data_IF_191761109422
#
_entry.id   IF_191761109422
#
_cell.length_a   1.000
_cell.length_b   1.000
_cell.length_c   1.000
_cell.angle_alpha   90.00
_cell.angle_beta   90.00
_cell.angle_gamma   90.00
#
_symmetry.space_group_name_H-M   'P 1'
#
loop_
_entity.id
_entity.type
_entity.pdbx_description
1 polymer ?
#
# COMPACT_ATOMS: atom_id res chain seq x y z
N UNK A 1 10.56 17.32 -17.00
CA UNK A 1 9.59 16.23 -16.16
C UNK A 1 10.75 15.83 -14.52
N UNK A 2 10.96 16.80 -14.59
CA UNK A 2 11.88 15.79 -12.94
C UNK A 2 11.63 16.49 -11.89
N UNK A 3 10.91 17.50 -11.63
CA UNK A 3 11.10 18.53 -10.23
C UNK A 3 10.10 17.68 -9.16
N UNK A 4 9.09 17.22 -9.54
CA UNK A 4 7.74 16.75 -8.89
C UNK A 4 8.31 15.37 -8.09
N UNK A 5 9.56 14.60 -8.54
CA UNK A 5 9.59 13.04 -8.16
C UNK A 5 10.80 13.45 -7.10
N UNK A 6 11.57 14.50 -6.99
CA UNK A 6 12.26 15.19 -6.31
C UNK A 6 11.47 14.97 -4.96
N UNK A 7 10.50 15.84 -4.81
CA UNK A 7 9.72 16.33 -3.52
C UNK A 7 9.59 14.98 -3.03
N UNK A 8 8.57 14.26 -3.84
CA UNK A 8 8.14 12.68 -3.14
C UNK A 8 9.16 11.93 -2.58
N UNK A 9 10.53 12.03 -3.32
CA UNK A 9 11.35 11.22 -2.64
C UNK A 9 12.04 11.71 -1.31
N UNK A 10 12.25 13.59 -1.74
CA UNK A 10 12.86 13.66 -0.34
C UNK A 10 11.81 13.69 1.43
N UNK A 11 10.15 13.93 0.71
CA UNK A 11 9.11 14.03 1.95
C UNK A 11 8.97 12.55 2.35
N UNK A 12 9.42 11.23 1.52
CA UNK A 12 9.72 9.48 1.71
C UNK A 12 10.66 9.53 2.93
N UNK A 13 12.18 10.11 2.16
CA UNK A 13 13.15 10.20 3.01
C UNK A 13 13.16 10.70 4.09
N UNK A 14 12.46 12.21 4.46
CA UNK A 14 12.72 12.35 5.36
C UNK A 14 11.51 11.78 6.90
N UNK A 15 10.28 11.04 6.14
CA UNK A 15 9.16 10.05 7.04
C UNK A 15 10.22 9.22 7.38
N UNK A 16 10.75 8.56 6.40
CA UNK A 16 11.70 7.30 6.62
C UNK A 16 12.99 7.71 8.01
N UNK A 17 13.74 8.92 7.98
CA UNK A 17 14.17 9.21 8.95
C UNK A 17 13.45 9.21 10.21
N UNK A 18 12.12 9.97 10.55
CA UNK A 18 11.71 10.33 11.68
C UNK A 18 11.11 8.84 12.13
N UNK A 19 10.28 8.27 11.19
CA UNK A 19 9.98 6.76 11.81
C UNK A 19 11.34 5.94 12.26
N UNK A 20 12.46 5.84 11.73
CA UNK A 20 13.51 5.54 12.22
C UNK A 20 14.01 5.79 13.55
N UNK A 21 14.03 7.11 13.66
CA UNK A 21 14.46 7.74 15.45
C UNK A 21 13.50 7.55 16.15
N UNK A 22 12.33 7.07 15.85
CA UNK A 22 10.95 6.24 16.43
C UNK A 22 11.42 5.22 16.39
N UNK A 23 12.75 4.41 16.34
CA UNK A 23 13.33 3.19 16.33
C UNK A 23 12.18 2.03 15.17
N UNK A 24 11.46 3.08 14.15
CA UNK A 24 11.20 1.67 13.14
C UNK A 24 12.24 0.94 12.21
N UNK A 25 12.13 0.57 11.65
CA UNK A 25 13.07 -0.44 10.30
C UNK A 25 12.05 -0.43 9.20
N UNK A 26 13.13 -0.48 8.28
CA UNK A 26 12.49 -0.38 6.98
C UNK A 26 12.19 -1.55 6.18
N UNK A 27 11.73 -2.54 5.81
CA UNK A 27 12.07 -3.54 4.46
C UNK A 27 11.61 -3.67 3.87
N UNK A 28 12.41 -4.40 2.63
CA UNK A 28 11.62 -4.62 1.43
C UNK A 28 11.75 -3.50 -0.10
N UNK A 29 10.93 -3.53 -1.08
CA UNK A 29 11.34 -2.39 -2.09
C UNK A 29 10.11 -1.15 -2.18
N UNK A 30 10.77 -0.16 -2.18
CA UNK A 30 10.50 1.25 -2.39
C UNK A 30 9.18 1.54 -3.39
N UNK A 31 7.98 1.90 -3.11
CA UNK A 31 7.31 2.23 -4.18
C UNK A 31 7.89 2.84 -5.39
N UNK A 32 8.12 2.67 -6.72
CA UNK A 32 8.27 3.33 -7.82
C UNK A 32 7.25 5.02 -7.75
N UNK A 33 7.65 5.46 -8.61
CA UNK A 33 6.92 7.43 -8.90
C UNK A 33 6.17 7.20 -9.73
N UNK A 34 6.59 6.26 -11.02
CA UNK A 34 6.01 6.38 -11.96
C UNK A 34 5.17 5.83 -12.18
N UNK A 35 4.42 4.61 -11.51
CA UNK A 35 3.07 3.77 -12.20
C UNK A 35 1.90 4.33 -10.97
N UNK A 36 0.67 4.01 -11.79
CA UNK A 36 -0.33 3.50 -10.75
C UNK A 36 -0.22 2.91 -9.80
N UNK A 37 -0.68 2.30 -8.61
CA UNK A 37 -0.19 1.77 -7.83
C UNK A 37 -1.46 2.07 -6.74
N UNK A 38 -1.99 0.53 -6.36
CA UNK A 38 -2.58 0.13 -5.01
C UNK A 38 -1.48 -0.29 -4.31
N UNK A 39 -1.80 0.06 -3.02
CA UNK A 39 -0.94 -0.93 -1.71
C UNK A 39 -2.08 -1.16 -0.94
N UNK A 40 -2.29 -2.46 -0.60
CA UNK A 40 -3.06 -3.15 0.68
C UNK A 40 -2.32 -2.65 1.88
N UNK A 41 -2.92 -2.61 2.85
CA UNK A 41 -2.11 -2.28 4.25
C UNK A 41 -2.80 -3.24 5.41
N UNK A 42 -1.77 -3.92 6.01
CA UNK A 42 -2.31 -4.58 6.99
C UNK A 42 -2.92 -3.93 8.17
N UNK A 43 -4.49 -3.56 8.98
CA UNK A 43 -5.11 -2.68 9.98
C UNK A 43 -3.79 -2.83 11.21
N UNK A 44 -3.26 -1.70 11.45
CA UNK A 44 -2.76 -1.39 12.62
C UNK A 44 -3.95 -1.45 13.53
N UNK A 45 -3.85 -2.29 15.73
CA UNK A 45 -4.90 -1.70 15.95
C UNK A 45 -4.41 -0.64 17.14
N UNK A 46 -5.27 -0.03 17.71
CA UNK A 46 -5.30 1.18 19.13
C UNK A 46 -4.03 2.33 18.11
N UNK A 47 -3.32 2.78 18.92
CA UNK A 47 -2.65 4.06 18.86
C UNK A 47 -1.52 3.79 17.33
N UNK A 48 -1.68 2.93 17.30
CA UNK A 48 -0.70 2.19 16.20
C UNK A 48 -1.49 2.56 14.95
N UNK A 49 -2.35 2.01 14.52
CA UNK A 49 -3.85 2.52 13.32
C UNK A 49 -3.08 3.93 13.46
N UNK A 50 -3.52 4.93 14.38
CA UNK A 50 -3.29 6.39 13.97
C UNK A 50 -2.13 6.98 13.16
N UNK A 51 -0.89 6.16 13.93
CA UNK A 51 0.64 6.26 13.30
C UNK A 51 0.37 5.82 12.30
N UNK A 52 -0.24 4.85 11.50
CA UNK A 52 0.07 3.82 10.42
C UNK A 52 -0.84 4.95 9.05
N UNK A 53 -2.14 5.22 9.35
CA UNK A 53 -2.86 6.45 8.99
C UNK A 53 -2.34 7.49 8.62
N UNK A 54 -1.83 7.95 9.86
CA UNK A 54 -1.18 9.74 9.65
C UNK A 54 0.21 9.20 8.58
N UNK A 55 1.37 8.43 8.76
CA UNK A 55 2.73 8.04 8.52
C UNK A 55 2.59 7.36 6.80
N UNK A 56 1.60 6.32 6.85
CA UNK A 56 1.58 5.86 4.99
C UNK A 56 1.68 6.75 4.19
N UNK A 57 0.63 8.43 4.47
CA UNK A 57 0.66 8.99 2.97
C UNK A 57 2.38 9.43 2.63
N UNK A 58 2.88 9.59 3.58
CA UNK A 58 4.53 10.29 3.08
C UNK A 58 4.93 9.07 3.12
N UNK A 59 5.09 7.84 2.71
CA UNK A 59 5.79 6.97 2.65
C UNK A 59 5.16 6.28 1.34
N UNK A 60 4.82 7.14 0.66
CA UNK A 60 4.58 6.40 -1.02
C UNK A 60 5.34 7.53 -2.30
N UNK A 61 5.19 7.43 -3.24
CA UNK A 61 5.95 7.66 -4.17
C UNK A 61 5.64 8.81 -4.60
N UNK A 62 3.92 8.81 -4.62
CA UNK A 62 3.33 10.06 -4.94
C UNK A 62 2.21 10.77 -3.99
N UNK A 63 1.27 11.44 -4.41
CA UNK A 63 0.10 11.43 -3.53
C UNK A 63 -0.40 10.63 -3.40
N UNK A 64 -1.25 10.06 -2.41
CA UNK A 64 -1.92 9.20 -1.58
C UNK A 64 -3.06 9.17 -0.80
N UNK A 65 -4.45 8.58 -0.99
CA UNK A 65 -5.35 8.34 -0.49
C UNK A 65 -6.02 7.33 0.13
N UNK A 66 -5.93 7.34 1.44
CA UNK A 66 -6.62 6.06 2.00
C UNK A 66 -8.53 6.46 1.21
N UNK A 67 -8.53 5.00 0.71
CA UNK A 67 -9.86 4.37 0.17
C UNK A 67 -10.35 3.19 1.18
N UNK A 68 -11.81 3.11 0.82
CA UNK A 68 -12.22 1.97 1.20
C UNK A 68 -12.32 1.11 0.16
N UNK A 69 -12.54 -0.43 -0.02
CA UNK A 69 -11.91 -1.23 -1.28
C UNK A 69 -13.77 -1.17 -1.73
N UNK A 70 -14.31 -0.95 -1.13
CA UNK A 70 -16.20 -1.02 -1.89
C UNK A 70 -16.43 -0.02 -2.83
N UNK A 71 -15.62 1.35 -2.34
CA UNK A 71 -15.27 2.51 -3.32
C UNK A 71 -14.69 2.75 -4.40
N UNK A 72 -15.15 2.00 -5.35
CA UNK A 72 -14.79 1.54 -6.79
C UNK A 72 -14.29 2.73 -7.53
N UNK A 73 -15.43 4.14 -7.49
CA UNK A 73 -15.56 5.27 -8.58
C UNK A 73 -14.24 6.48 -7.66
N UNK A 74 -14.28 6.01 -6.54
CA UNK A 74 -12.80 6.91 -5.72
C UNK A 74 -11.39 5.90 -5.65
N UNK A 75 -11.21 4.72 -5.92
CA UNK A 75 -9.98 4.15 -6.20
C UNK A 75 -9.79 4.49 -7.51
N UNK A 76 -10.67 4.84 -8.73
CA UNK A 76 -10.50 4.81 -10.13
C UNK A 76 -10.42 6.53 -10.30
N UNK A 77 -10.83 7.61 -9.40
CA UNK A 77 -10.33 8.53 -9.55
C UNK A 77 -9.18 9.04 -9.31
N UNK A 78 -8.67 8.42 -7.87
CA UNK A 78 -7.23 8.60 -7.20
C UNK A 78 -6.05 7.77 -8.35
N UNK A 79 -6.83 6.62 -8.96
CA UNK A 79 -5.69 6.01 -9.77
C UNK A 79 -5.32 6.90 -11.11
N UNK A 80 -6.67 7.64 -11.92
CA UNK A 80 -6.57 8.40 -13.29
C UNK A 80 -5.85 9.35 -12.66
N UNK A 81 -5.48 10.21 -11.77
CA UNK A 81 -4.45 10.60 -11.13
C UNK A 81 -3.07 10.53 -11.12
N UNK A 82 -3.02 9.08 -10.94
CA UNK A 82 -1.62 8.34 -10.89
C UNK A 82 -1.19 8.93 -9.34
N UNK A 83 -2.30 8.69 -8.71
CA UNK A 83 -1.85 9.02 -7.67
C UNK A 83 -1.72 7.61 -6.86
N UNK A 84 -1.51 7.41 -5.46
CA UNK A 84 -1.47 5.73 -5.00
C UNK A 84 -3.16 6.11 -3.94
N UNK A 85 -3.46 4.58 -4.28
CA UNK A 85 -4.78 4.27 -3.72
C UNK A 85 -4.03 3.56 -2.32
N UNK A 86 -4.36 3.91 -0.93
CA UNK A 86 -4.01 3.11 0.07
C UNK A 86 -4.98 2.15 0.76
N UNK A 87 -5.41 0.78 0.64
CA UNK A 87 -6.56 0.28 1.00
C UNK A 87 -6.53 -0.55 2.34
N UNK A 88 -6.80 -0.96 3.19
CA UNK A 88 -6.72 -1.32 3.94
C UNK A 88 -6.98 -2.91 3.80
N UNK A 89 -6.47 -4.00 4.53
CA UNK A 89 -6.66 -5.23 4.14
C UNK A 89 -7.22 -6.23 5.32
N UNK A 90 -8.68 -6.36 4.84
CA UNK A 90 -9.69 -7.15 6.44
C UNK A 90 -9.30 -8.40 6.46
N UNK A 91 -9.80 -8.82 7.54
CA UNK A 91 -9.78 -10.22 7.71
C UNK A 91 -11.21 -11.28 6.73
N UNK A 92 -12.03 -10.40 6.71
CA UNK A 92 -13.55 -10.78 6.16
C UNK A 92 -13.31 -10.24 4.76
N UNK A 93 -12.43 -9.64 4.14
CA UNK A 93 -12.27 -9.28 2.60
C UNK A 93 -13.24 -9.81 1.46
N UNK A 94 -14.12 -8.91 1.33
CA UNK A 94 -15.16 -8.76 0.04
C UNK A 94 -14.20 -9.23 -1.16
N UNK A 95 -14.37 -10.82 -1.23
CA UNK A 95 -13.25 -11.58 -2.35
C UNK A 95 -14.08 -10.58 -3.60
N UNK A 96 -15.40 -10.68 -4.22
CA UNK A 96 -15.93 -10.27 -4.95
C UNK A 96 -15.40 -8.32 -5.16
N UNK A 97 -15.60 -7.63 -4.39
CA UNK A 97 -15.03 -6.16 -4.70
C UNK A 97 -13.65 -6.40 -5.02
N UNK A 98 -12.66 -7.34 -4.50
CA UNK A 98 -11.00 -7.16 -4.29
C UNK A 98 -11.02 -8.46 -6.17
N UNK A 99 -11.56 -8.82 -6.05
CA UNK A 99 -11.47 -9.70 -7.53
C UNK A 99 -12.10 -8.39 -8.58
N UNK A 100 -12.76 -7.47 -8.21
CA UNK A 100 -12.82 -6.45 -9.23
C UNK A 100 -11.97 -5.73 -9.38
N UNK A 101 -11.51 -5.11 -8.14
CA UNK A 101 -10.00 -4.30 -8.47
C UNK A 101 -9.41 -4.77 -8.83
N UNK A 102 -9.05 -6.30 -8.70
CA UNK A 102 -7.47 -6.59 -9.13
C UNK A 102 -7.82 -6.93 -10.83
N UNK A 103 -9.14 -7.22 -11.37
CA UNK A 103 -9.21 -7.03 -12.87
C UNK A 103 -8.96 -5.55 -13.11
N UNK A 104 -9.99 -5.12 -12.71
CA UNK A 104 -9.71 -3.70 -12.98
C UNK A 104 -8.34 -2.75 -13.44
N UNK A 105 -7.55 -3.34 -12.19
CA UNK A 105 -6.00 -2.77 -11.84
C UNK A 105 -5.75 -3.29 -12.94
N UNK A 106 -5.11 -4.82 -13.83
CA UNK A 106 -4.89 -5.44 -14.57
C UNK A 106 -5.28 -4.85 -16.09
N UNK A 107 -6.44 -4.30 -16.51
CA UNK A 107 -6.73 -3.88 -17.61
C UNK A 107 -6.29 -2.51 -17.27
N UNK A 108 -5.93 -1.59 -16.32
CA UNK A 108 -5.45 0.03 -16.52
C UNK A 108 -4.12 0.20 -16.16
N UNK A 109 -3.06 -1.47 -16.36
CA UNK A 109 -1.77 -1.41 -15.76
C UNK A 109 -1.83 -0.67 -14.55
N UNK A 110 -2.03 -1.06 -13.41
CA UNK A 110 -1.78 -0.62 -12.22
C UNK A 110 -1.21 -1.37 -11.45
N UNK A 111 -0.47 -1.08 -10.62
CA UNK A 111 0.90 -1.98 -9.86
C UNK A 111 -0.13 -2.16 -8.37
N UNK A 112 0.32 -3.46 -8.03
CA UNK A 112 -0.21 -3.87 -6.40
C UNK A 112 1.24 -4.41 -6.01
N UNK A 113 0.97 -3.40 -4.30
CA UNK A 113 1.64 -4.33 -3.43
C UNK A 113 1.00 -4.41 -1.64
N UNK A 114 1.71 -4.66 -0.81
CA UNK A 114 1.16 -5.39 0.31
C UNK A 114 2.02 -4.60 1.26
N UNK A 115 1.76 -3.88 2.56
CA UNK A 115 2.74 -2.92 3.18
C UNK A 115 2.17 -3.59 4.85
N UNK A 116 3.17 -4.01 5.81
CA UNK A 116 2.93 -4.40 6.85
C UNK A 116 3.44 -3.63 7.60
N UNK A 117 2.74 -3.16 9.03
CA UNK A 117 3.79 -2.77 10.25
C UNK A 117 3.80 -3.65 10.99
N UNK A 118 5.51 -4.15 11.35
CA UNK A 118 5.00 -5.26 12.51
C UNK A 118 5.78 -4.78 13.59
N UNK A 119 5.04 -4.88 14.69
CA UNK A 119 5.10 -4.40 16.51
C UNK A 119 6.33 -5.38 16.76
N UNK A 120 6.55 -6.73 16.58
CA UNK A 120 7.59 -7.58 16.93
C UNK A 120 8.72 -6.57 16.71
N UNK A 121 9.26 -6.70 16.16
CA UNK A 121 10.16 -6.25 14.89
C UNK A 121 10.96 -4.65 14.91
N UNK A 122 9.69 -3.91 15.18
CA UNK A 122 9.10 -2.24 14.82
C UNK A 122 9.62 -2.43 13.58
N UNK A 123 8.69 -2.59 12.45
CA UNK A 123 9.29 -3.07 11.03
C UNK A 123 7.87 -2.09 9.93
N UNK A 124 8.26 -1.81 9.55
CA UNK A 124 7.66 -1.37 7.97
C UNK A 124 7.90 -2.27 7.08
N UNK A 125 7.37 -3.24 6.43
CA UNK A 125 7.45 -4.15 5.29
C UNK A 125 6.86 -3.76 4.01
N UNK A 126 7.07 -3.54 3.06
CA UNK A 126 7.02 -3.16 1.91
C UNK A 126 6.86 -4.72 0.82
N UNK A 127 5.95 -5.31 1.13
CA UNK A 127 6.25 -6.34 -0.40
C UNK A 127 6.73 -6.12 -1.90
N UNK A 128 7.68 -6.96 -2.77
CA UNK A 128 7.29 -6.39 -3.61
C UNK A 128 5.88 -6.46 -4.57
N UNK A 129 6.54 -4.88 -5.49
CA UNK A 129 5.37 -4.89 -6.45
C UNK A 129 4.60 -5.39 -7.70
N UNK A 130 3.80 -6.09 -8.55
CA UNK A 130 3.41 -6.87 -9.20
C UNK A 130 2.13 -6.41 -10.13
N UNK A 131 2.09 -6.66 -11.52
CA UNK A 131 1.06 -6.43 -12.17
C UNK A 131 -0.37 -7.48 -11.57
N UNK A 132 -1.59 -7.27 -11.35
CA UNK A 132 -2.56 -8.79 -11.45
C UNK A 132 -2.25 -9.21 -12.71
N UNK A 133 -2.30 -10.61 -12.04
CA UNK A 133 -2.44 -11.56 -13.08
C UNK A 133 -3.63 -11.88 -14.10
N UNK A 134 -3.91 -12.94 -14.21
CA UNK A 134 -5.21 -13.01 -14.98
C UNK A 134 -5.92 -13.87 -13.87
N UNK A 135 -5.49 -14.41 -13.18
CA UNK A 135 -6.34 -15.36 -12.13
C UNK A 135 -6.35 -14.54 -10.66
N UNK A 136 -7.56 -13.88 -10.72
CA UNK A 136 -7.24 -12.67 -9.28
C UNK A 136 -6.86 -13.79 -8.11
N UNK A 137 -7.48 -15.16 -7.78
CA UNK A 137 -7.55 -15.96 -6.75
C UNK A 137 -6.30 -16.20 -6.20
N UNK A 138 -5.40 -15.98 -7.00
CA UNK A 138 -3.84 -16.57 -7.05
C UNK A 138 -3.32 -15.24 -5.98
N UNK A 139 -3.66 -14.13 -6.89
CA UNK A 139 -3.13 -12.74 -6.27
C UNK A 139 -3.72 -12.47 -4.87
N UNK A 140 -5.16 -12.49 -4.89
CA UNK A 140 -5.59 -12.98 -3.01
C UNK A 140 -4.65 -13.41 -2.21
N UNK A 141 -4.56 -14.90 -2.63
CA UNK A 141 -3.95 -15.80 -2.02
C UNK A 141 -2.60 -15.06 -1.50
N UNK A 142 -1.88 -14.76 -2.31
CA UNK A 142 -0.87 -14.13 -1.93
C UNK A 142 -0.73 -13.17 -1.09
N UNK A 143 -0.92 -12.26 -1.64
CA UNK A 143 -1.99 -11.32 -0.81
C UNK A 143 -1.87 -11.30 0.78
N UNK A 144 -3.38 -12.66 0.40
CA UNK A 144 -3.45 -12.97 2.23
C UNK A 144 -2.29 -13.66 2.81
N UNK A 145 -1.92 -14.48 2.47
CA UNK A 145 -0.29 -15.34 2.93
C UNK A 145 0.95 -13.85 3.02
N UNK A 146 1.04 -12.70 2.34
CA UNK A 146 1.62 -11.99 3.15
C UNK A 146 1.70 -11.08 3.97
N UNK A 147 -0.06 -11.38 4.76
CA UNK A 147 -0.22 -10.87 5.99
C UNK A 147 -0.45 -11.69 6.71
N UNK A 148 -0.53 -12.74 6.37
CA UNK A 148 -1.21 -14.07 7.24
C UNK A 148 0.92 -13.78 8.23
N UNK A 149 1.91 -13.76 7.64
CA UNK A 149 3.16 -13.63 8.48
C UNK A 149 3.48 -12.16 8.89
N UNK A 150 2.86 -11.70 8.70
CA UNK A 150 2.96 -9.96 9.63
C UNK A 150 1.62 -9.61 10.24
N UNK A 151 1.08 -10.47 10.45
CA UNK A 151 -0.23 -10.04 11.27
C UNK A 151 -0.27 -10.57 12.55
N UNK A 152 0.84 -11.04 13.06
CA UNK A 152 0.90 -11.74 14.58
C UNK A 152 1.64 -10.53 15.36
N UNK A 153 0.27 -9.86 15.83
CA UNK A 153 0.11 -8.94 17.05
C UNK A 153 -1.23 -8.42 17.32
#
# INVERSE_FOLDING_TARGET
>A
MFRFTSFFTLRRRFAKFVLKFMGWRFRGQDPPSRWKHIIFISPATGSLLIKQQQWMPYLTSTNSKWIDLRNSSEIKAVLDKKHTALIRWEEDVDVEALTELLSNARQNKVRVSACAWDTTHKAVKFHSQFRPSPYSDRDIRYLSRFFKYFKQI
#
